data_IF_253246704254
#
_entry.id   IF_253246704254
#
_cell.length_a   1.000
_cell.length_b   1.000
_cell.length_c   1.000
_cell.angle_alpha   90.00
_cell.angle_beta   90.00
_cell.angle_gamma   90.00
#
_symmetry.space_group_name_H-M   'P 1'
#
loop_
_entity.id
_entity.type
_entity.pdbx_description
1 polymer ?
#
# COMPACT_ATOMS: atom_id res chain seq x y z
N UNK A 1 11.29 17.21 -15.97
CA UNK A 1 11.64 16.40 -16.81
C UNK A 1 11.15 15.06 -16.65
N UNK A 2 10.53 14.76 -17.88
CA UNK A 2 9.20 13.78 -17.81
C UNK A 2 9.95 12.23 -18.05
N UNK A 3 9.95 11.65 -17.30
CA UNK A 3 10.31 9.95 -16.95
C UNK A 3 9.27 9.58 -18.63
N UNK A 4 10.45 8.67 -20.10
CA UNK A 4 10.15 8.22 -20.94
C UNK A 4 9.49 6.99 -20.80
N UNK A 5 8.52 6.80 -20.68
CA UNK A 5 7.46 5.53 -20.71
C UNK A 5 8.01 4.30 -21.28
N UNK A 6 8.62 3.48 -20.92
CA UNK A 6 9.34 2.68 -21.41
C UNK A 6 7.86 1.68 -21.44
N UNK A 7 7.00 1.60 -21.71
CA UNK A 7 5.64 0.63 -22.70
C UNK A 7 5.60 -0.01 -20.82
N UNK A 8 5.45 0.71 -19.91
CA UNK A 8 4.72 0.15 -19.14
C UNK A 8 2.78 -0.63 -19.39
N UNK A 9 3.13 -1.63 -20.15
CA UNK A 9 2.27 -2.52 -20.26
C UNK A 9 0.83 -2.31 -18.87
N UNK A 10 0.01 -1.37 -19.79
CA UNK A 10 -1.25 -1.10 -18.73
C UNK A 10 -2.13 -2.76 -18.42
N UNK A 11 -1.55 -2.82 -17.26
CA UNK A 11 -1.67 -4.49 -16.27
C UNK A 11 -3.27 -3.62 -16.35
N UNK A 12 -4.75 -4.66 -17.13
CA UNK A 12 -5.71 -4.47 -16.91
C UNK A 12 -6.40 -5.47 -15.45
N UNK A 13 -5.37 -6.57 -14.82
CA UNK A 13 -5.33 -7.47 -14.03
C UNK A 13 -5.04 -6.28 -12.67
N UNK A 14 -4.41 -5.35 -12.58
CA UNK A 14 -3.95 -4.89 -11.20
C UNK A 14 -5.26 -4.44 -10.38
N UNK A 15 -6.24 -4.89 -10.76
CA UNK A 15 -7.14 -4.72 -10.12
C UNK A 15 -7.56 -5.92 -9.06
N UNK A 16 -6.96 -6.82 -9.24
CA UNK A 16 -7.10 -7.84 -8.60
C UNK A 16 -6.78 -7.44 -7.26
N UNK A 17 -5.47 -6.64 -7.68
CA UNK A 17 -4.92 -7.52 -6.29
C UNK A 17 -5.49 -5.53 -4.97
N UNK A 18 -6.16 -4.89 -5.54
CA UNK A 18 -6.84 -4.01 -5.05
C UNK A 18 -8.00 -5.19 -4.34
N UNK A 19 -8.60 -6.01 -4.94
CA UNK A 19 -9.55 -6.89 -4.46
C UNK A 19 -8.56 -7.86 -3.08
N UNK A 20 -7.75 -8.83 -3.69
CA UNK A 20 -6.98 -9.76 -2.97
C UNK A 20 -6.66 -9.03 -1.47
N UNK A 21 -6.28 -7.84 -1.71
CA UNK A 21 -5.89 -6.91 -0.56
C UNK A 21 -6.87 -6.63 0.57
N UNK A 22 -8.56 -6.68 0.05
CA UNK A 22 -9.36 -6.52 0.67
C UNK A 22 -10.25 -7.68 1.47
N UNK A 23 -10.15 -8.48 0.78
CA UNK A 23 -9.67 -9.96 1.32
C UNK A 23 -9.15 -10.38 2.43
N UNK A 24 -7.62 -10.21 2.15
CA UNK A 24 -6.66 -10.31 3.41
C UNK A 24 -6.30 -9.60 4.43
N UNK A 25 -7.73 -8.54 4.39
CA UNK A 25 -7.20 -7.19 5.34
C UNK A 25 -8.36 -7.53 6.31
N UNK A 26 -9.36 -8.49 5.81
CA UNK A 26 -10.64 -9.26 6.05
C UNK A 26 -10.81 -9.52 7.58
N UNK A 27 -9.61 -10.57 7.40
CA UNK A 27 -9.24 -11.09 9.05
C UNK A 27 -8.83 -10.12 10.04
N UNK A 28 -8.88 -10.91 10.94
CA UNK A 28 -7.84 -9.65 12.11
C UNK A 28 -6.06 -9.75 12.32
N UNK A 29 -5.72 -8.51 11.80
CA UNK A 29 -4.13 -8.94 11.68
C UNK A 29 -3.54 -7.37 12.98
N UNK A 30 -2.61 -7.73 13.19
CA UNK A 30 -1.11 -7.37 13.51
C UNK A 30 -0.78 -6.53 13.04
N UNK A 31 -0.85 -5.12 13.09
CA UNK A 31 -0.32 -3.91 11.86
C UNK A 31 1.24 -3.77 12.38
N UNK A 32 1.56 -4.01 13.76
CA UNK A 32 2.88 -4.28 13.77
C UNK A 32 3.93 -4.79 13.05
N UNK A 33 3.45 -5.84 13.10
CA UNK A 33 4.06 -7.25 12.17
C UNK A 33 3.64 -6.67 10.80
N UNK A 34 2.99 -6.07 10.12
CA UNK A 34 2.43 -6.33 8.77
C UNK A 34 3.16 -5.08 8.46
N UNK A 35 3.56 -3.78 9.20
CA UNK A 35 4.61 -2.69 8.69
C UNK A 35 5.61 -3.25 8.82
N UNK A 36 6.22 -4.08 9.32
CA UNK A 36 7.58 -4.83 9.57
C UNK A 36 7.73 -5.82 8.22
N UNK A 37 6.96 -6.38 7.56
CA UNK A 37 6.81 -7.07 6.71
C UNK A 37 6.98 -5.99 5.28
N UNK A 38 5.86 -5.12 5.25
CA UNK A 38 5.76 -4.17 3.95
C UNK A 38 7.00 -3.27 3.92
N UNK A 39 7.82 -2.80 5.49
CA UNK A 39 9.16 -2.35 5.24
C UNK A 39 10.43 -3.56 4.83
N UNK A 40 10.01 -5.02 4.91
CA UNK A 40 11.26 -5.66 4.51
C UNK A 40 11.12 -6.11 3.19
N UNK A 41 9.74 -5.95 2.41
CA UNK A 41 9.42 -6.00 0.84
C UNK A 41 10.17 -4.63 0.35
N UNK A 42 9.55 -3.80 0.88
CA UNK A 42 10.27 -2.57 0.00
C UNK A 42 11.62 -2.53 0.07
N UNK A 43 12.52 -2.78 1.34
CA UNK A 43 13.95 -3.22 1.29
C UNK A 43 14.30 -4.08 0.03
N UNK A 44 13.90 -5.28 0.16
CA UNK A 44 13.72 -6.16 -1.17
C UNK A 44 13.95 -6.06 -2.15
N UNK A 45 12.71 -4.98 -2.83
CA UNK A 45 12.47 -4.57 -4.29
C UNK A 45 13.16 -3.63 -4.28
N UNK A 46 13.76 -2.44 -3.71
CA UNK A 46 15.04 -1.95 -3.82
C UNK A 46 16.00 -2.59 -4.06
N UNK A 47 16.42 -3.24 -3.48
CA UNK A 47 17.90 -4.16 -3.61
C UNK A 47 17.52 -4.59 -5.00
N UNK A 48 16.36 -5.27 -5.39
CA UNK A 48 16.39 -5.83 -6.33
C UNK A 48 16.28 -5.03 -8.33
N UNK A 49 15.69 -4.30 -7.66
CA UNK A 49 14.71 -2.90 -8.62
C UNK A 49 15.25 -1.62 -8.85
N UNK A 50 15.86 -1.49 -7.88
CA UNK A 50 16.55 0.33 -7.37
C UNK A 50 17.00 0.82 -8.58
N UNK A 51 17.66 -0.28 -9.10
CA UNK A 51 18.74 0.26 -10.50
C UNK A 51 17.26 1.10 -11.59
N UNK A 52 16.16 0.54 -11.74
CA UNK A 52 15.43 0.89 -12.94
C UNK A 52 14.56 1.97 -12.35
N UNK A 53 14.10 2.26 -10.88
CA UNK A 53 13.32 2.97 -10.65
C UNK A 53 14.19 4.33 -9.45
N UNK A 54 14.87 5.30 -9.68
CA UNK A 54 15.64 5.86 -8.90
C UNK A 54 14.84 6.68 -7.61
N UNK A 55 13.41 6.95 -8.29
CA UNK A 55 12.48 7.76 -7.26
C UNK A 55 11.52 6.93 -6.08
N UNK A 56 11.98 5.53 -6.21
CA UNK A 56 11.20 4.39 -5.67
C UNK A 56 12.11 3.91 -4.61
N UNK A 57 13.90 4.07 -5.14
CA UNK A 57 14.76 4.11 -4.52
C UNK A 57 14.29 5.50 -3.15
N UNK A 58 14.45 6.11 -3.74
CA UNK A 58 14.39 7.83 -2.19
C UNK A 58 13.51 7.87 -1.96
N UNK A 59 12.07 7.58 -2.47
CA UNK A 59 11.41 7.71 -1.70
C UNK A 59 10.30 6.79 -1.84
N UNK A 60 10.28 5.38 -1.57
CA UNK A 60 9.20 4.14 -1.60
C UNK A 60 8.00 4.70 -1.04
N UNK A 61 7.92 5.03 -0.13
CA UNK A 61 6.71 5.72 0.63
C UNK A 61 5.58 6.57 -0.13
N UNK A 62 6.23 7.94 -0.50
CA UNK A 62 5.94 8.35 -1.66
C UNK A 62 5.57 8.22 -3.06
N UNK A 63 6.37 7.22 -3.23
CA UNK A 63 5.95 6.60 -4.71
C UNK A 63 4.65 5.36 -4.70
N UNK A 64 4.53 4.69 -3.53
CA UNK A 64 3.55 4.14 -3.50
C UNK A 64 2.31 5.02 -3.27
N UNK A 65 2.17 5.83 -2.56
CA UNK A 65 0.91 7.08 -2.08
C UNK A 65 0.89 7.30 -3.45
N UNK A 66 1.72 7.60 -4.29
CA UNK A 66 1.24 8.18 -5.82
C UNK A 66 1.03 6.86 -6.62
N UNK A 67 1.29 5.78 -6.71
CA UNK A 67 0.76 4.92 -6.78
C UNK A 67 -1.04 4.37 -6.57
N UNK A 68 -1.07 4.28 -5.41
CA UNK A 68 -2.20 4.33 -5.07
C UNK A 68 -3.13 5.56 -5.76
N UNK A 69 -2.64 6.66 -5.18
CA UNK A 69 -3.64 7.92 -5.88
C UNK A 69 -4.07 8.03 -7.51
N UNK A 70 -3.05 7.07 -8.51
CA UNK A 70 -3.22 7.19 -9.46
C UNK A 70 -4.74 5.78 -9.91
N UNK A 71 -4.24 4.84 -8.97
CA UNK A 71 -5.16 3.81 -8.84
C UNK A 71 -6.50 4.59 -8.67
N UNK A 72 -6.68 5.08 -7.47
CA UNK A 72 -7.94 5.85 -7.02
C UNK A 72 -8.55 6.93 -8.11
N UNK A 73 -7.80 7.61 -8.96
CA UNK A 73 -8.18 9.08 -9.91
C UNK A 73 -8.61 8.47 -11.24
N UNK A 74 -7.86 7.37 -12.08
CA UNK A 74 -8.70 7.04 -13.20
C UNK A 74 -9.70 5.66 -12.97
N UNK A 75 -10.43 5.98 -13.53
CA UNK A 75 -11.55 5.64 -13.63
C UNK A 75 -11.80 4.24 -14.39
N UNK A 76 -10.79 3.82 -15.24
CA UNK A 76 -10.36 3.02 -16.01
C UNK A 76 -10.15 1.81 -14.86
N UNK A 77 -9.88 1.61 -13.89
CA UNK A 77 -10.11 1.19 -12.68
C UNK A 77 -10.86 0.37 -12.19
N UNK A 78 -11.91 1.31 -11.87
CA UNK A 78 -12.95 1.12 -12.03
C UNK A 78 -13.81 -0.23 -12.76
N UNK A 79 -13.90 0.46 -13.87
CA UNK A 79 -14.37 -0.10 -14.94
C UNK A 79 -13.89 -1.92 -15.23
N UNK A 80 -12.75 -1.67 -14.92
CA UNK A 80 -11.70 -3.10 -15.26
C UNK A 80 -12.06 -3.87 -13.95
N UNK A 81 -12.13 -3.21 -12.45
CA UNK A 81 -12.79 -4.14 -11.53
C UNK A 81 -14.11 -5.01 -11.62
N UNK A 82 -15.00 -4.21 -12.14
CA UNK A 82 -16.31 -4.81 -12.24
C UNK A 82 -16.26 -5.66 -13.19
N UNK A 83 -15.57 -5.70 -14.83
CA UNK A 83 -15.61 -6.60 -15.57
C UNK A 83 -14.69 -7.67 -14.73
N UNK A 84 -13.39 -7.83 -14.39
CA UNK A 84 -12.42 -9.04 -14.04
C UNK A 84 -13.05 -9.36 -12.48
N UNK A 85 -13.77 -9.25 -11.41
CA UNK A 85 -13.99 -9.39 -9.86
C UNK A 85 -15.47 -9.79 -10.02
N UNK A 86 -16.53 -8.88 -10.47
CA UNK A 86 -18.11 -9.16 -10.25
C UNK A 86 -18.38 -11.00 -10.93
N UNK A 87 -17.59 -11.33 -12.35
CA UNK A 87 -18.04 -12.74 -12.37
C UNK A 87 -17.17 -13.49 -11.86
N UNK A 88 -15.76 -13.07 -10.74
CA UNK A 88 -15.17 -14.67 -10.34
C UNK A 88 -15.38 -15.06 -9.05
N UNK A 89 -16.16 -13.87 -8.73
CA UNK A 89 -16.48 -14.02 -6.99
C UNK A 89 -17.79 -14.69 -7.13
N UNK A 90 -16.99 -16.42 -6.19
CA UNK A 90 -18.40 -17.06 -5.46
C UNK A 90 -18.77 -16.73 -4.49
N UNK A 91 -18.71 -15.31 -3.74
CA UNK A 91 -19.54 -15.19 -2.59
C UNK A 91 -20.66 -14.04 -2.85
N UNK A 92 -21.28 -14.52 -1.55
CA UNK A 92 -22.83 -14.35 -2.28
C UNK A 92 -22.95 -12.87 -2.19
N UNK A 93 -22.33 -11.93 -1.91
CA UNK A 93 -22.18 -10.26 -1.82
C UNK A 93 -20.53 -9.85 -1.68
N UNK A 94 -20.31 -10.20 -3.57
CA UNK A 94 -18.62 -9.41 -3.55
C UNK A 94 -18.51 -7.94 -3.15
N UNK A 95 -17.60 -7.61 -2.24
CA UNK A 95 -17.21 -6.35 -2.32
C UNK A 95 -17.07 -5.48 -3.62
N UNK A 96 -17.50 -4.37 -3.61
CA UNK A 96 -17.75 -3.38 -4.75
C UNK A 96 -16.62 -2.57 -4.55
N UNK A 97 -15.84 -1.96 -5.42
CA UNK A 97 -14.48 -1.00 -6.22
C UNK A 97 -14.84 -0.52 -4.82
N UNK A 98 -15.59 0.31 -4.96
CA UNK A 98 -15.35 1.94 -3.39
C UNK A 98 -14.84 0.91 -2.40
N UNK A 99 -15.58 -0.41 -2.07
CA UNK A 99 -15.15 -1.02 -0.27
C UNK A 99 -14.11 -1.42 -0.26
N UNK A 100 -13.87 -2.19 -1.92
CA UNK A 100 -12.12 -2.56 -1.44
C UNK A 100 -11.46 -1.75 -1.78
N UNK A 101 -11.37 -0.34 -2.23
CA UNK A 101 -10.44 0.66 -1.94
C UNK A 101 -10.39 1.55 -1.29
N UNK A 102 -11.25 1.31 -0.11
CA UNK A 102 -11.63 1.93 0.99
C UNK A 102 -10.84 1.20 2.18
N UNK A 103 -10.62 -0.06 2.12
CA UNK A 103 -10.04 -0.81 2.89
C UNK A 103 -8.45 -0.86 2.98
N UNK A 104 -7.89 -0.46 1.14
CA UNK A 104 -6.82 -0.40 0.93
C UNK A 104 -6.36 1.07 1.51
N UNK A 105 -6.90 2.04 1.30
CA UNK A 105 -6.45 3.76 1.83
C UNK A 105 -6.67 3.39 3.27
N UNK A 106 -7.57 2.76 4.06
CA UNK A 106 -7.68 2.63 5.68
C UNK A 106 -6.13 1.94 6.13
N UNK A 107 -6.16 1.07 5.28
CA UNK A 107 -4.84 -0.01 5.74
C UNK A 107 -3.52 0.93 6.14
N UNK A 108 -3.78 1.59 4.31
CA UNK A 108 -2.19 2.39 4.79
C UNK A 108 -2.27 3.46 5.34
N UNK A 109 -2.92 4.12 5.85
CA UNK A 109 -3.24 5.33 6.51
C UNK A 109 -3.00 4.62 8.24
N UNK A 110 -3.61 3.23 8.63
CA UNK A 110 -2.93 2.83 9.81
C UNK A 110 -1.76 2.59 9.79
N UNK A 111 -0.92 1.69 8.53
CA UNK A 111 0.51 1.82 8.36
C UNK A 111 1.30 2.82 8.37
N UNK A 112 1.26 4.35 8.33
CA UNK A 112 1.29 5.49 8.28
C UNK A 112 1.27 5.83 9.74
N UNK A 113 -0.34 5.82 10.55
CA UNK A 113 0.02 6.53 12.01
C UNK A 113 0.31 5.85 13.30
N UNK A 114 0.83 4.45 13.02
CA UNK A 114 1.22 3.65 14.02
C UNK A 114 2.86 4.00 13.82
N UNK A 115 3.44 3.87 12.78
CA UNK A 115 4.88 4.50 12.93
C UNK A 115 5.10 5.96 13.39
N UNK A 116 4.23 7.07 13.34
CA UNK A 116 4.29 8.33 14.32
C UNK A 116 4.44 8.09 15.17
N UNK A 117 3.04 7.16 16.31
CA UNK A 117 3.05 6.99 17.63
C UNK A 117 4.20 6.22 18.51
N UNK A 118 4.23 4.89 17.58
CA UNK A 118 5.98 4.57 17.63
C UNK A 118 7.30 5.40 18.08
N UNK A 119 7.29 6.13 16.94
CA UNK A 119 8.84 7.13 17.13
C UNK A 119 8.18 8.16 18.52
N UNK A 120 7.00 8.50 18.36
CA UNK A 120 6.90 9.55 19.73
C UNK A 120 6.91 8.60 20.91
N UNK A 121 6.35 7.50 20.73
CA UNK A 121 6.98 6.33 22.00
C UNK A 121 8.49 6.67 22.56
N UNK A 122 8.94 6.03 21.42
CA UNK A 122 10.47 6.11 21.58
C UNK A 122 11.08 7.46 22.03
N UNK A 123 11.03 8.41 21.57
CA UNK A 123 11.59 9.84 21.63
C UNK A 123 11.24 10.58 23.40
N UNK A 124 9.57 9.84 23.47
CA UNK A 124 9.73 9.92 25.13
C UNK A 124 10.23 9.30 25.68
N UNK A 125 10.40 7.84 25.64
CA UNK A 125 11.07 7.36 25.99
C UNK A 125 13.15 7.52 26.26
N UNK A 126 13.38 8.22 25.13
CA UNK A 126 14.52 8.08 25.51
C UNK A 126 14.93 9.36 26.04
N UNK A 127 14.36 10.90 26.14
CA UNK A 127 13.76 11.57 26.97
C UNK A 127 14.04 11.54 28.06
N UNK A 128 12.99 10.68 28.70
CA UNK A 128 12.87 9.68 29.69
C UNK A 128 13.93 9.02 30.40
N UNK A 129 15.06 8.67 29.37
CA UNK A 129 16.12 7.91 30.08
C UNK A 129 17.50 9.17 30.31
N UNK A 130 17.13 10.41 29.72
CA UNK A 130 18.12 11.58 30.32
C UNK A 130 17.63 12.46 31.30
N UNK A 131 16.50 11.98 31.88
CA UNK A 131 16.31 12.83 33.23
C UNK A 131 16.67 11.80 33.86
N UNK A 132 17.74 10.96 34.69
CA UNK A 132 18.27 11.02 35.47
C UNK A 132 19.56 11.28 35.64
N UNK A 133 19.59 11.71 36.86
CA UNK A 133 20.73 12.72 37.19
C UNK A 133 22.30 11.79 38.02
#
# INVERSE_FOLDING_TARGET
MRYSVLSQKDDETLVRHVYDLHMATSCEHDIAILRRLVKAVIQTDVAQFGKQHTQFVNSSADELHYGLACVETNPIHKDRYERFIDPLVYHDEPATWNEALQTVNELVQRLRTEGRAERRSLLFQWCACQAVP
#
